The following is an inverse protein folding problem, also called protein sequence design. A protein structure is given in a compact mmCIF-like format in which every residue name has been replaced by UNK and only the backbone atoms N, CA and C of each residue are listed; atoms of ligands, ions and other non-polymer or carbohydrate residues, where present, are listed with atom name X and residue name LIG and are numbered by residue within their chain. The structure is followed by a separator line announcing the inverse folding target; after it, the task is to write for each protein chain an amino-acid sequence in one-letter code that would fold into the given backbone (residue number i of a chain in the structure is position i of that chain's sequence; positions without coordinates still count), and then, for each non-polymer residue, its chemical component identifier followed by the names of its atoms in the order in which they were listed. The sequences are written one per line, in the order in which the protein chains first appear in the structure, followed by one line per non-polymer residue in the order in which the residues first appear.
data_IF_671013113477
#
_entry.id   IF_671013113477
#
_cell.length_a   1.000
_cell.length_b   1.000
_cell.length_c   1.000
_cell.angle_alpha   90.00
_cell.angle_beta   90.00
_cell.angle_gamma   90.00
#
_symmetry.space_group_name_H-M   'P 1'
#
loop_
_entity.id
_entity.type
_entity.pdbx_description
1 polymer ?
#
# COMPACT_ATOMS: atom_id res chain seq x y z
N UNK A 1 14.55 -26.11 -29.91
CA UNK A 1 14.46 -26.08 -28.18
C UNK A 1 15.76 -25.07 -28.05
N UNK A 2 14.53 -23.91 -27.18
CA UNK A 2 15.04 -23.02 -26.10
C UNK A 2 14.33 -23.00 -24.57
N UNK A 3 15.16 -22.90 -23.80
CA UNK A 3 14.61 -23.37 -22.22
C UNK A 3 13.90 -22.32 -22.22
N UNK A 4 12.68 -21.42 -22.04
CA UNK A 4 12.45 -20.27 -21.03
C UNK A 4 12.23 -20.76 -19.64
N UNK A 5 13.61 -20.64 -19.03
CA UNK A 5 13.20 -20.70 -17.25
C UNK A 5 12.20 -19.94 -17.13
N UNK A 6 11.16 -20.32 -16.50
CA UNK A 6 10.10 -19.62 -15.58
C UNK A 6 10.90 -18.83 -14.80
N UNK A 7 10.80 -18.10 -14.02
CA UNK A 7 11.49 -16.97 -12.76
C UNK A 7 10.09 -16.97 -12.16
N UNK A 8 9.78 -17.90 -11.05
CA UNK A 8 8.96 -17.42 -10.03
C UNK A 8 9.25 -16.12 -9.26
N UNK A 9 8.52 -15.32 -9.49
CA UNK A 9 8.76 -14.30 -8.56
C UNK A 9 7.69 -14.48 -7.61
N UNK A 10 8.08 -15.18 -6.71
CA UNK A 10 7.44 -15.88 -5.45
C UNK A 10 7.28 -15.11 -4.54
N UNK A 11 6.48 -13.67 -4.31
CA UNK A 11 6.81 -13.15 -3.03
C UNK A 11 4.95 -13.16 -2.77
N UNK A 12 4.23 -14.37 -2.90
CA UNK A 12 3.12 -14.70 -2.18
C UNK A 12 3.51 -15.84 -1.10
N UNK A 13 3.48 -15.09 -0.31
CA UNK A 13 3.49 -16.41 0.87
C UNK A 13 2.40 -16.33 1.91
N UNK A 14 1.17 -16.47 0.71
CA UNK A 14 0.12 -17.47 1.11
C UNK A 14 0.91 -18.71 1.74
N UNK A 15 0.42 -19.30 2.70
CA UNK A 15 0.76 -20.98 3.18
C UNK A 15 1.14 -21.73 2.50
N UNK A 16 2.39 -22.57 2.40
CA UNK A 16 2.49 -23.90 1.83
C UNK A 16 1.09 -24.72 1.75
N UNK A 17 0.02 -24.27 1.85
CA UNK A 17 -1.29 -24.98 1.65
C UNK A 17 -1.68 -25.60 0.28
N UNK A 18 -1.74 -26.31 -0.45
CA UNK A 18 -2.12 -26.63 -1.54
C UNK A 18 -3.73 -25.92 -1.65
N UNK A 19 -4.70 -25.28 -1.84
CA UNK A 19 -5.18 -24.59 -2.06
C UNK A 19 -6.58 -25.75 -2.49
N UNK A 20 -7.35 -26.18 -1.84
CA UNK A 20 -8.30 -27.56 -2.01
C UNK A 20 -9.61 -26.28 -2.38
N UNK A 21 -10.36 -26.77 -3.45
CA UNK A 21 -12.04 -26.26 -3.91
C UNK A 21 -12.96 -27.13 -3.34
N UNK A 22 -13.76 -27.46 -2.85
CA UNK A 22 -15.25 -28.24 -3.13
C UNK A 22 -15.65 -27.81 -4.30
N UNK A 23 -16.91 -29.49 -5.00
CA UNK A 23 -17.30 -29.45 -5.67
C UNK A 23 -18.27 -27.67 -6.48
N UNK A 24 -18.90 -27.28 -4.82
CA UNK A 24 -19.69 -26.16 -4.97
C UNK A 24 -18.92 -24.87 -5.71
N UNK A 25 -18.03 -24.62 -4.82
CA UNK A 25 -16.70 -23.62 -4.79
C UNK A 25 -16.15 -23.68 -6.90
N UNK A 26 -15.46 -24.70 -7.05
CA UNK A 26 -15.43 -25.33 -8.30
C UNK A 26 -16.11 -24.62 -9.41
N UNK A 27 -17.71 -25.10 -9.12
CA UNK A 27 -18.34 -25.10 -10.04
C UNK A 27 -19.17 -23.35 -9.87
N UNK A 28 -18.76 -22.94 -8.62
CA UNK A 28 -18.75 -21.70 -8.83
C UNK A 28 -17.86 -20.43 -9.74
N UNK A 29 -16.78 -20.86 -9.56
CA UNK A 29 -15.60 -20.48 -10.24
C UNK A 29 -15.56 -20.76 -11.39
N UNK A 30 -16.06 -21.92 -12.10
CA UNK A 30 -16.14 -22.06 -13.59
C UNK A 30 -17.04 -21.70 -14.29
N UNK A 31 -17.84 -20.97 -13.85
CA UNK A 31 -19.28 -20.45 -13.89
C UNK A 31 -18.28 -19.01 -13.97
N UNK A 32 -18.05 -18.11 -12.88
CA UNK A 32 -17.74 -16.92 -13.25
C UNK A 32 -16.48 -16.65 -13.99
N UNK A 33 -15.41 -17.42 -14.21
CA UNK A 33 -14.39 -17.54 -15.52
C UNK A 33 -15.89 -17.51 -17.01
N UNK A 34 -16.07 -18.48 -17.28
CA UNK A 34 -17.17 -18.77 -18.03
C UNK A 34 -17.62 -17.26 -18.79
N UNK A 35 -18.17 -16.39 -17.73
CA UNK A 35 -18.91 -14.71 -17.85
C UNK A 35 -17.80 -14.18 -18.11
N UNK A 36 -16.51 -14.00 -17.27
CA UNK A 36 -15.18 -13.24 -17.51
C UNK A 36 -14.51 -13.32 -18.80
N UNK A 37 -14.44 -14.82 -19.46
CA UNK A 37 -14.00 -14.80 -20.98
C UNK A 37 -14.93 -14.41 -22.00
N UNK A 38 -16.31 -14.28 -21.21
CA UNK A 38 -17.13 -13.67 -22.34
C UNK A 38 -16.99 -12.18 -22.68
N UNK A 39 -16.49 -11.82 -21.63
CA UNK A 39 -16.14 -10.16 -21.48
C UNK A 39 -14.64 -10.01 -22.01
N UNK A 40 -13.84 -10.60 -21.94
CA UNK A 40 -12.13 -10.30 -22.50
C UNK A 40 -12.20 -11.74 -23.17
N UNK A 41 -12.36 -12.21 -24.14
CA UNK A 41 -12.22 -13.18 -24.60
C UNK A 41 -10.85 -13.69 -25.39
N UNK A 42 -10.15 -12.31 -25.39
CA UNK A 42 -8.38 -12.25 -25.64
C UNK A 42 -7.39 -12.88 -24.94
N UNK A 43 -8.12 -12.19 -23.67
CA UNK A 43 -7.43 -13.29 -21.82
C UNK A 43 -7.29 -14.32 -22.09
N UNK A 44 -5.72 -14.89 -22.37
CA UNK A 44 -5.38 -16.21 -22.42
C UNK A 44 -4.85 -16.99 -20.98
N UNK A 45 -4.98 -15.85 -19.87
CA UNK A 45 -4.61 -16.38 -18.43
C UNK A 45 -6.06 -16.82 -17.99
N UNK A 46 -7.18 -15.85 -18.45
CA UNK A 46 -8.86 -16.65 -18.38
C UNK A 46 -9.10 -17.65 -18.58
N UNK A 47 -8.82 -18.18 -20.25
CA UNK A 47 -8.64 -19.11 -20.74
C UNK A 47 -8.16 -20.35 -20.14
N UNK A 48 -6.88 -20.48 -19.53
CA UNK A 48 -5.91 -21.61 -18.84
C UNK A 48 -6.55 -21.88 -17.58
N UNK A 49 -7.01 -20.55 -17.00
CA UNK A 49 -7.10 -20.79 -15.47
C UNK A 49 -8.84 -21.49 -15.63
N UNK A 50 -10.13 -20.60 -16.06
CA UNK A 50 -11.08 -21.65 -16.27
C UNK A 50 -10.97 -23.24 -16.64
N UNK A 51 -10.19 -23.42 -17.55
CA UNK A 51 -9.70 -24.95 -17.97
C UNK A 51 -8.96 -25.70 -16.62
N UNK A 52 -8.36 -25.03 -16.04
CA UNK A 52 -7.79 -25.69 -15.05
C UNK A 52 -8.68 -25.82 -13.63
N UNK A 53 -10.08 -25.19 -13.91
CA UNK A 53 -10.89 -25.68 -12.86
C UNK A 53 -11.83 -26.22 -12.92
N UNK A 54 -12.36 -26.33 -14.48
CA UNK A 54 -12.91 -27.34 -15.32
C UNK A 54 -12.87 -28.77 -15.14
N UNK A 55 -11.51 -28.68 -15.74
CA UNK A 55 -10.75 -29.91 -15.68
C UNK A 55 -10.55 -30.64 -14.11
N UNK A 56 -9.96 -29.70 -13.35
CA UNK A 56 -10.16 -30.51 -11.93
C UNK A 56 -8.14 -30.42 -11.78
N UNK A 57 -7.41 -29.42 -12.05
CA UNK A 57 -5.64 -29.18 -12.13
C UNK A 57 -5.10 -28.66 -11.07
N UNK A 58 -5.41 -29.58 -10.18
CA UNK A 58 -5.65 -29.09 -8.34
C UNK A 58 -4.23 -27.80 -7.64
N UNK A 59 -3.52 -27.92 -9.20
CA UNK A 59 -1.83 -27.16 -8.20
C UNK A 59 -2.39 -26.17 -9.18
N UNK A 60 -3.18 -25.48 -10.21
CA UNK A 60 -3.02 -24.14 -11.08
C UNK A 60 -4.79 -23.45 -9.94
N UNK A 61 -5.28 -24.35 -8.87
CA UNK A 61 -6.09 -23.32 -7.78
C UNK A 61 -5.92 -22.27 -7.17
N UNK A 62 -4.46 -21.89 -6.58
CA UNK A 62 -3.67 -20.94 -6.39
C UNK A 62 -3.76 -19.84 -7.32
N UNK A 63 -3.74 -19.96 -8.46
CA UNK A 63 -3.74 -18.65 -9.56
C UNK A 63 -4.74 -18.05 -9.17
N UNK A 64 -5.84 -18.60 -8.91
CA UNK A 64 -6.97 -17.79 -8.44
C UNK A 64 -6.64 -16.33 -7.63
N UNK A 65 -5.80 -16.59 -6.65
CA UNK A 65 -5.59 -15.68 -5.82
C UNK A 65 -4.53 -15.00 -6.05
N UNK A 66 -4.22 -15.19 -7.68
CA UNK A 66 -2.73 -14.07 -8.14
C UNK A 66 -3.00 -12.79 -8.58
N UNK A 67 -4.70 -12.50 -8.19
CA UNK A 67 -5.21 -10.88 -8.29
C UNK A 67 -5.14 -10.59 -6.76
N UNK A 68 -5.32 -11.25 -5.77
CA UNK A 68 -4.93 -10.80 -4.51
C UNK A 68 -3.86 -10.21 -4.16
N UNK A 69 -3.62 -9.36 -3.08
CA UNK A 69 -2.52 -8.70 -2.57
C UNK A 69 -2.51 -9.43 -1.36
N UNK A 70 -1.70 -9.14 -0.37
CA UNK A 70 -2.02 -9.92 1.00
C UNK A 70 -2.42 -8.76 1.71
N UNK A 71 -3.09 -9.20 2.57
CA UNK A 71 -3.69 -8.11 3.49
C UNK A 71 -3.13 -6.91 4.80
N UNK A 72 -3.52 -5.95 4.05
CA UNK A 72 -2.71 -5.17 5.04
C UNK A 72 -3.70 -4.98 6.26
N UNK A 73 -2.67 -5.65 7.33
CA UNK A 73 -3.73 -4.99 8.84
C UNK A 73 -4.26 -4.24 9.24
N UNK A 74 -5.65 -3.90 9.89
CA UNK A 74 -6.28 -2.67 10.13
C UNK A 74 -5.51 -1.86 10.76
N UNK A 75 -4.32 -2.56 11.90
CA UNK A 75 -3.50 -1.54 12.91
C UNK A 75 -2.34 -0.84 11.54
N UNK A 76 -1.72 -1.68 10.87
CA UNK A 76 -0.82 -0.87 10.16
C UNK A 76 -1.63 -0.03 9.13
N UNK A 77 -2.82 -0.16 8.66
CA UNK A 77 -3.60 0.95 7.63
C UNK A 77 -3.75 2.10 8.68
N UNK A 78 -3.87 1.98 9.65
CA UNK A 78 -4.25 3.16 10.83
C UNK A 78 -2.87 3.61 10.86
N UNK A 79 -2.04 2.86 11.22
CA UNK A 79 -0.33 3.75 11.36
C UNK A 79 -0.10 4.54 10.34
N UNK A 80 -0.81 4.07 8.91
CA UNK A 80 -0.17 4.82 7.47
C UNK A 80 -0.92 6.30 7.83
N UNK A 81 -2.25 6.13 7.89
CA UNK A 81 -3.37 7.16 7.86
C UNK A 81 -2.86 8.13 9.30
N UNK A 82 -2.53 7.60 10.24
CA UNK A 82 -2.15 8.76 11.57
C UNK A 82 -0.91 9.46 11.26
N UNK A 83 0.58 8.73 10.15
CA UNK A 83 1.63 9.73 9.51
C UNK A 83 0.96 10.59 8.62
N UNK A 84 0.27 10.25 7.87
CA UNK A 84 -0.25 11.23 6.72
C UNK A 84 -0.99 12.28 7.42
N UNK A 85 -2.03 12.19 8.70
CA UNK A 85 -2.43 13.25 9.13
C UNK A 85 -1.43 14.18 9.40
N UNK A 86 -0.37 13.51 10.72
CA UNK A 86 0.44 13.79 11.08
C UNK A 86 1.34 14.96 10.13
N UNK A 87 1.86 14.50 8.57
CA UNK A 87 2.42 15.59 7.65
C UNK A 87 1.20 16.41 7.82
N UNK A 88 -0.29 16.24 7.03
CA UNK A 88 -0.98 17.31 6.89
C UNK A 88 -1.05 17.91 7.83
N UNK A 89 -1.03 18.24 9.33
CA UNK A 89 -0.57 19.11 10.37
C UNK A 89 0.44 19.60 10.23
N UNK A 90 1.75 19.36 10.09
CA UNK A 90 2.89 20.09 10.05
C UNK A 90 3.06 20.71 9.10
N UNK A 91 2.51 20.31 7.61
CA UNK A 91 2.36 21.07 5.72
C UNK A 91 1.63 21.99 6.26
N UNK A 92 0.25 22.29 7.07
CA UNK A 92 0.01 23.41 7.02
C UNK A 92 0.28 24.26 8.44
N UNK A 93 1.00 23.71 9.13
CA UNK A 93 1.86 24.53 9.78
C UNK A 93 3.07 25.24 9.54
N UNK A 94 3.44 24.86 8.60
CA UNK A 94 4.65 25.64 8.01
C UNK A 94 4.24 25.95 7.11
N UNK A 95 2.92 26.37 6.36
CA UNK A 95 2.60 27.48 5.20
C UNK A 95 2.36 28.48 6.16
N UNK A 96 2.01 28.33 7.69
CA UNK A 96 1.44 29.84 8.26
C UNK A 96 2.28 30.41 8.70
N UNK A 97 3.30 29.60 8.91
CA UNK A 97 4.90 30.37 9.31
C UNK A 97 5.70 30.72 7.98
N UNK A 98 5.44 30.60 6.66
CA UNK A 98 5.68 30.78 5.36
C UNK A 98 7.02 31.45 5.37
N UNK A 99 8.16 30.62 6.61
CA UNK A 99 9.72 30.35 5.94
C UNK A 99 9.94 29.04 5.05
N UNK A 100 10.81 29.69 4.08
CA UNK A 100 11.05 28.85 3.12
C UNK A 100 12.20 27.68 3.60
N UNK A 101 12.99 27.86 4.49
CA UNK A 101 14.18 26.43 4.94
C UNK A 101 12.63 25.69 5.49
N UNK A 102 11.90 25.77 6.59
CA UNK A 102 11.07 24.66 7.30
C UNK A 102 9.52 24.42 6.29
N UNK A 103 9.37 25.15 5.08
CA UNK A 103 8.11 24.40 4.37
C UNK A 103 8.96 23.24 3.16
N UNK A 104 10.43 23.86 3.41
CA UNK A 104 11.20 22.43 2.50
C UNK A 104 11.76 21.27 3.20
N UNK A 105 11.67 21.57 5.19
CA UNK A 105 11.96 20.47 5.11
C UNK A 105 10.65 19.64 6.09
N UNK A 106 9.42 19.77 5.70
CA UNK A 106 7.96 19.36 5.75
C UNK A 106 7.68 18.63 4.41
N UNK A 107 8.25 17.12 4.40
CA UNK A 107 8.29 16.72 2.83
C UNK A 107 7.53 15.41 3.63
N UNK A 108 6.77 14.77 2.86
CA UNK A 108 6.30 13.51 2.92
C UNK A 108 7.56 12.78 2.30
N UNK A 109 8.29 11.89 2.50
CA UNK A 109 8.99 10.87 2.31
C UNK A 109 8.46 9.31 1.53
N UNK A 110 7.55 8.95 2.31
CA UNK A 110 6.50 7.70 2.11
C UNK A 110 7.55 6.67 2.92
N UNK A 111 7.59 5.33 2.23
CA UNK A 111 7.60 4.33 3.02
C UNK A 111 8.67 3.66 1.88
N UNK A 112 9.68 2.47 2.37
CA UNK A 112 10.64 1.57 1.65
C UNK A 112 9.69 1.01 0.87
N UNK A 113 9.87 1.04 -0.31
CA UNK A 113 9.60 -0.21 -1.23
C UNK A 113 10.21 -1.41 -1.36
N UNK A 114 11.61 -1.26 -1.04
CA UNK A 114 12.43 -2.60 -0.47
C UNK A 114 12.15 -3.55 0.51
N UNK A 115 11.13 -2.80 1.69
CA UNK A 115 10.85 -3.61 2.60
C UNK A 115 9.50 -4.30 2.50
N UNK A 116 8.80 -5.57 2.61
CA UNK A 116 7.80 -6.11 2.17
C UNK A 116 6.70 -5.65 2.90
N UNK A 117 6.71 -4.58 4.52
CA UNK A 117 5.57 -4.19 4.85
C UNK A 117 5.37 -2.96 4.70
N UNK A 118 6.41 -2.27 4.51
CA UNK A 118 6.69 -0.56 3.91
C UNK A 118 6.16 -0.57 2.61
N UNK A 119 6.70 -1.21 1.74
CA UNK A 119 6.24 -1.52 0.04
C UNK A 119 4.60 -1.41 -0.06
N UNK A 120 4.04 -2.25 1.54
CA UNK A 120 2.56 -2.38 0.90
C UNK A 120 1.80 -0.96 1.96
N UNK A 121 2.29 -0.47 2.61
CA UNK A 121 2.42 0.98 3.48
C UNK A 121 2.39 1.71 2.30
N UNK A 122 3.47 1.93 1.76
CA UNK A 122 3.45 2.63 0.59
C UNK A 122 2.38 3.05 -0.42
N UNK A 123 1.91 1.51 -0.66
CA UNK A 123 1.06 1.14 -1.90
C UNK A 123 -0.25 1.73 -0.96
N UNK A 124 -0.45 1.67 0.42
CA UNK A 124 -1.53 2.19 1.19
C UNK A 124 -1.54 3.26 0.88
N UNK A 125 -0.72 4.26 1.17
CA UNK A 125 -0.31 5.89 1.38
C UNK A 125 -0.79 6.33 -0.11
N UNK A 126 -0.39 5.74 -1.31
CA UNK A 126 -0.75 6.14 -2.49
C UNK A 126 -2.08 6.28 -3.09
N UNK A 127 -2.76 4.88 -2.71
CA UNK A 127 -4.13 4.86 -2.93
C UNK A 127 -4.84 5.75 -1.86
N UNK A 128 -4.69 6.04 -0.98
CA UNK A 128 -5.17 7.28 -0.10
C UNK A 128 -4.93 8.31 -0.72
N UNK A 129 -3.87 8.59 -1.02
CA UNK A 129 -3.38 10.33 -1.77
C UNK A 129 -4.23 10.18 -2.95
N UNK A 130 -3.20 9.53 -4.01
CA UNK A 130 -3.79 9.64 -5.69
C UNK A 130 -5.22 8.91 -5.60
N UNK A 131 -5.67 7.77 -5.13
CA UNK A 131 -7.08 7.42 -6.18
C UNK A 131 -8.23 7.85 -5.24
N UNK A 132 -7.95 7.83 -3.93
CA UNK A 132 -8.79 8.22 -2.80
C UNK A 132 -9.16 10.00 -3.07
N UNK A 133 -7.89 10.58 -3.49
CA UNK A 133 -7.87 12.35 -3.75
C UNK A 133 -8.34 12.79 -2.50
N UNK A 134 -7.53 12.09 -1.04
CA UNK A 134 -7.20 13.05 0.22
C UNK A 134 -6.14 13.32 0.54
N UNK A 135 -5.71 14.84 0.93
CA UNK A 135 -4.46 15.27 1.51
C UNK A 135 -4.01 15.89 0.39
N UNK A 136 -4.30 16.51 -0.73
CA UNK A 136 -3.64 17.08 -1.94
C UNK A 136 -2.28 17.85 -1.48
N UNK A 137 -2.53 18.66 -0.54
CA UNK A 137 -0.96 19.03 -0.05
C UNK A 137 0.39 18.17 0.44
N UNK A 138 -0.14 17.09 0.54
CA UNK A 138 0.78 15.88 0.90
C UNK A 138 1.54 15.55 -0.17
N UNK A 139 0.53 15.13 -1.60
CA UNK A 139 0.46 15.16 -3.24
C UNK A 139 2.01 16.27 -3.27
N UNK A 140 1.70 17.43 -3.46
CA UNK A 140 2.21 18.75 -3.03
C UNK A 140 3.52 18.55 -2.38
N UNK A 141 3.61 18.36 -1.45
CA UNK A 141 4.67 18.35 -0.33
C UNK A 141 5.23 17.01 -0.12
N UNK A 142 5.60 16.47 -1.02
CA UNK A 142 6.19 14.93 -0.86
C UNK A 142 7.51 14.91 -2.08
N UNK A 143 8.44 13.90 -2.04
CA UNK A 143 9.09 13.20 -3.34
C UNK A 143 8.44 12.62 -4.33
N UNK A 144 7.28 12.65 -4.53
CA UNK A 144 6.13 12.23 -5.40
C UNK A 144 6.05 10.68 -6.07
N UNK A 145 6.37 10.40 -5.63
CA UNK A 145 6.58 8.75 -5.45
C UNK A 145 6.19 7.95 -4.07
N UNK A 146 6.26 8.06 -3.06
CA UNK A 146 6.41 7.77 -1.33
C UNK A 146 7.48 6.91 -1.07
N UNK A 147 8.56 6.88 -2.11
CA UNK A 147 9.56 5.75 -1.60
C UNK A 147 10.78 6.86 -1.02
N UNK A 148 10.84 5.90 0.73
CA UNK A 148 11.50 7.08 1.41
C UNK A 148 12.97 6.30 0.98
N UNK A 149 13.61 5.08 0.33
CA UNK A 149 14.40 4.55 0.48
C UNK A 149 15.12 4.04 1.18
N UNK A 150 14.80 4.50 2.45
CA UNK A 150 14.82 3.48 3.74
C UNK A 150 13.80 3.48 4.31
N UNK A 151 13.90 2.36 5.38
CA UNK A 151 12.96 1.73 6.14
C UNK A 151 12.34 2.83 7.08
N UNK A 152 11.34 3.70 7.36
CA UNK A 152 10.83 5.08 7.75
C UNK A 152 9.98 4.38 9.32
N UNK A 153 9.03 2.90 9.60
CA UNK A 153 8.11 3.16 10.53
C UNK A 153 8.61 3.38 12.05
N UNK A 154 9.88 2.74 12.52
CA UNK A 154 10.56 3.34 13.70
C UNK A 154 10.44 5.07 13.69
N UNK A 155 10.94 5.29 13.11
CA UNK A 155 10.98 7.22 13.19
C UNK A 155 9.64 7.53 12.65
N UNK A 156 8.75 7.31 11.96
CA UNK A 156 7.57 7.68 12.27
C UNK A 156 6.54 7.57 13.46
N UNK A 157 6.82 6.09 13.93
CA UNK A 157 6.63 5.94 15.12
C UNK A 157 6.92 7.34 16.70
N UNK A 158 8.12 7.63 16.54
CA UNK A 158 8.79 8.39 17.50
C UNK A 158 8.13 9.64 17.01
N UNK A 159 7.76 10.66 15.78
CA UNK A 159 7.13 11.11 15.01
C UNK A 159 5.93 11.69 15.57
N UNK A 160 5.13 10.37 15.81
CA UNK A 160 3.78 10.13 15.89
C UNK A 160 3.58 10.30 17.86
N UNK A 161 4.64 9.86 18.34
CA UNK A 161 4.53 10.27 19.94
C UNK A 161 4.55 11.75 20.13
N UNK A 162 5.56 12.35 19.81
CA UNK A 162 5.31 13.64 20.18
C UNK A 162 4.45 14.36 19.37
N UNK A 163 3.91 14.64 18.56
CA UNK A 163 2.80 15.22 17.47
C UNK A 163 1.43 14.43 18.38
N UNK A 164 1.34 13.17 19.07
CA UNK A 164 -0.25 13.25 19.57
C UNK A 164 0.16 14.07 20.80
N UNK A 165 1.22 14.42 21.71
CA UNK A 165 1.26 14.91 22.78
C UNK A 165 0.51 16.31 22.82
N UNK A 166 0.68 16.83 21.84
CA UNK A 166 -0.04 18.34 21.22
C UNK A 166 -1.35 17.95 21.24
N UNK A 167 -2.60 18.98 22.16
CA UNK A 167 -3.81 19.02 21.74
C UNK A 167 -4.27 19.59 20.26
N UNK A 168 -5.44 18.36 19.51
CA UNK A 168 -5.86 18.65 18.64
C UNK A 168 -5.73 20.34 17.75
N UNK A 169 -6.43 21.29 18.37
CA UNK A 169 -6.20 22.35 17.72
C UNK A 169 -4.93 23.04 17.32
N UNK A 170 -4.02 22.50 18.18
CA UNK A 170 -2.53 22.79 18.01
C UNK A 170 -1.56 22.39 17.39
N UNK A 171 -2.04 20.81 16.65
CA UNK A 171 -1.26 20.07 16.07
C UNK A 171 -1.50 21.03 13.54
N UNK A 172 -2.10 21.89 13.98
CA UNK A 172 -2.41 22.44 12.68
C UNK A 172 -1.72 23.65 12.63
N UNK A 173 -1.11 24.34 14.00
CA UNK A 173 -0.78 25.50 14.21
C UNK A 173 0.92 25.52 14.90
N UNK A 174 1.38 24.77 14.85
CA UNK A 174 2.71 24.19 15.67
C UNK A 174 3.81 25.34 15.67
N UNK A 175 4.22 25.79 15.95
CA UNK A 175 5.62 26.99 16.24
C UNK A 175 6.68 26.08 15.21
N UNK A 176 7.24 26.72 15.10
CA UNK A 176 8.67 26.33 14.40
C UNK A 176 9.53 25.23 15.41
N UNK A 177 9.82 25.41 16.39
CA UNK A 177 10.45 24.49 17.24
C UNK A 177 9.71 23.24 17.25
N UNK A 178 8.62 23.41 17.51
CA UNK A 178 7.69 22.55 17.58
C UNK A 178 7.64 21.02 16.54
N UNK A 179 7.18 21.75 15.16
CA UNK A 179 7.81 21.06 13.91
C UNK A 179 9.34 20.49 13.83
N UNK A 180 10.18 21.04 14.46
CA UNK A 180 11.89 20.65 14.54
C UNK A 180 11.74 19.40 15.50
N UNK A 181 10.88 19.97 16.08
CA UNK A 181 11.29 18.90 17.61
C UNK A 181 10.43 17.16 16.85
N UNK A 182 9.09 17.31 16.43
CA UNK A 182 9.09 16.50 15.74
C UNK A 182 9.63 15.37 14.77
N UNK A 183 10.34 16.48 13.30
CA UNK A 183 10.94 16.06 12.27
C UNK A 183 12.12 15.16 13.01
N UNK A 184 13.25 15.84 13.98
CA UNK A 184 14.31 15.17 14.77
C UNK A 184 13.91 14.03 15.46
N UNK A 185 12.63 13.44 15.75
CA UNK A 185 12.43 12.78 16.65
C UNK A 185 13.26 10.99 16.70
#
# INVERSE_FOLDING_TARGET
MANKTYIYNSNVNIMEDIITLTAKERLSYALQLRILEKLSPDDDTLKNLKTAIEEGYTIHYQDLFEILSNELSLEDCRFVLDVLEMYRGLIFSALQINETDIVNKVKFRGFDFNDNLEARMASYARYFVFDLRRYDEIKTNSNGDFSSHMIMQNKYQRMLSIWKEYEYMVRYHLSKEQIESILNA
#
